data_IF_014350371204
#
_entry.id   IF_014350371204
#
_cell.length_a   1.000
_cell.length_b   1.000
_cell.length_c   1.000
_cell.angle_alpha   90.00
_cell.angle_beta   90.00
_cell.angle_gamma   90.00
#
_symmetry.space_group_name_H-M   'P 1'
#
loop_
_entity.id
_entity.type
_entity.pdbx_description
1 polymer ?
#
# COMPACT_ATOMS: atom_id res chain seq x y z
N UNK A 1 6.69 -2.05 -13.71
CA UNK A 1 7.22 -3.24 -13.74
C UNK A 1 8.79 -3.51 -12.96
N UNK A 2 9.53 -2.35 -13.46
CA UNK A 2 10.83 -2.89 -12.44
C UNK A 2 10.48 -2.53 -10.85
N UNK A 3 9.97 -1.63 -10.81
CA UNK A 3 9.50 -1.90 -9.30
C UNK A 3 9.11 -3.35 -8.23
N UNK A 4 8.14 -3.83 -9.30
CA UNK A 4 7.36 -4.98 -8.91
C UNK A 4 8.43 -6.52 -9.01
N UNK A 5 9.20 -5.83 -9.91
CA UNK A 5 9.97 -7.31 -9.98
C UNK A 5 11.34 -7.02 -8.96
N UNK A 6 11.82 -5.76 -9.05
CA UNK A 6 12.76 -6.10 -7.43
C UNK A 6 11.98 -5.99 -5.98
N UNK A 7 10.79 -6.00 -5.99
CA UNK A 7 9.89 -6.04 -5.19
C UNK A 7 10.18 -8.05 -4.64
N UNK A 8 9.41 -8.53 -6.04
CA UNK A 8 9.20 -10.15 -6.03
C UNK A 8 11.25 -10.07 -5.52
N UNK A 9 12.09 -9.80 -6.13
CA UNK A 9 13.25 -10.19 -5.66
C UNK A 9 13.57 -10.50 -4.55
N UNK A 10 12.85 -9.23 -3.62
CA UNK A 10 13.08 -8.76 -2.17
C UNK A 10 12.37 -10.02 -1.59
N UNK A 11 11.38 -10.15 -1.97
CA UNK A 11 10.58 -11.39 -1.03
C UNK A 11 11.12 -12.68 -1.43
N UNK A 12 11.65 -12.97 -2.47
CA UNK A 12 12.81 -14.27 -2.45
C UNK A 12 13.75 -14.55 -2.08
N UNK A 13 15.09 -13.14 -2.20
CA UNK A 13 16.51 -13.12 -1.79
C UNK A 13 16.25 -13.06 -0.40
N UNK A 14 17.44 -13.68 0.47
CA UNK A 14 17.79 -13.75 1.94
C UNK A 14 18.03 -12.02 2.02
N UNK A 15 17.30 -11.56 3.15
CA UNK A 15 17.18 -9.91 3.69
C UNK A 15 18.49 -9.51 4.44
N UNK A 16 18.75 -10.63 5.19
CA UNK A 16 20.32 -10.39 6.14
C UNK A 16 20.85 -11.81 6.42
N UNK A 17 22.09 -11.86 6.78
CA UNK A 17 22.84 -12.55 7.08
C UNK A 17 23.17 -12.43 8.84
N UNK A 18 22.54 -13.66 9.81
CA UNK A 18 22.72 -13.93 10.82
C UNK A 18 24.11 -14.34 10.90
N UNK A 19 24.43 -14.61 12.36
CA UNK A 19 25.51 -15.16 12.68
C UNK A 19 25.90 -16.90 12.95
N UNK A 20 26.62 -17.67 12.74
CA UNK A 20 26.42 -19.07 12.71
C UNK A 20 25.61 -20.04 13.61
N UNK A 21 25.85 -19.04 14.76
CA UNK A 21 25.28 -19.30 16.39
C UNK A 21 23.67 -19.04 16.92
N UNK A 22 22.92 -18.43 15.43
CA UNK A 22 21.21 -18.23 15.38
C UNK A 22 21.08 -18.89 14.26
N UNK A 23 20.04 -19.60 14.84
CA UNK A 23 19.22 -20.30 13.74
C UNK A 23 18.67 -19.44 12.31
N UNK A 24 19.33 -19.69 11.39
CA UNK A 24 18.20 -18.87 9.72
C UNK A 24 17.10 -18.30 10.65
N UNK A 25 16.93 -16.83 10.45
CA UNK A 25 15.54 -16.41 11.13
C UNK A 25 14.83 -15.92 10.04
N UNK A 26 13.43 -16.89 9.71
CA UNK A 26 12.54 -16.55 8.89
C UNK A 26 12.25 -15.79 8.81
N UNK A 27 12.42 -14.33 7.86
CA UNK A 27 11.95 -12.96 7.41
C UNK A 27 10.81 -12.94 7.14
N UNK A 28 9.91 -12.95 8.17
CA UNK A 28 7.77 -12.77 7.88
C UNK A 28 7.98 -11.39 7.38
N UNK A 29 8.49 -10.46 7.48
CA UNK A 29 8.39 -9.33 7.15
C UNK A 29 8.48 -8.75 5.59
N UNK A 30 9.45 -9.63 4.87
CA UNK A 30 9.63 -9.79 3.68
C UNK A 30 8.34 -10.26 2.63
N UNK A 31 7.56 -10.80 3.22
CA UNK A 31 6.27 -11.75 2.79
C UNK A 31 5.19 -10.35 2.24
N UNK A 32 5.63 -9.59 2.93
CA UNK A 32 4.66 -8.40 2.42
C UNK A 32 4.94 -7.80 0.95
N UNK A 33 6.31 -8.02 1.00
CA UNK A 33 6.65 -8.16 -0.75
C UNK A 33 6.17 -8.58 -1.92
N UNK A 34 5.03 -9.85 -1.53
CA UNK A 34 4.64 -10.34 -2.50
C UNK A 34 3.18 -9.68 -3.19
N UNK A 35 1.78 -9.12 -2.33
CA UNK A 35 1.22 -8.27 -2.96
C UNK A 35 1.23 -7.04 -3.00
N UNK A 36 3.03 -6.61 -2.48
CA UNK A 36 3.21 -5.17 -2.78
C UNK A 36 3.68 -5.73 -4.51
N UNK A 37 4.30 -6.34 -4.76
CA UNK A 37 4.93 -6.31 -6.03
C UNK A 37 3.89 -6.79 -6.82
N UNK A 38 2.69 -7.79 -6.39
CA UNK A 38 1.63 -8.29 -7.04
C UNK A 38 0.75 -6.96 -7.54
N UNK A 39 0.58 -5.81 -7.05
CA UNK A 39 -0.12 -4.88 -7.40
C UNK A 39 0.74 -3.94 -8.64
N UNK A 40 2.18 -3.73 -8.08
CA UNK A 40 2.65 -3.03 -9.37
C UNK A 40 3.03 -3.95 -10.55
N UNK A 41 3.02 -5.16 -10.55
CA UNK A 41 3.03 -5.96 -11.51
C UNK A 41 2.23 -5.92 -12.68
N UNK A 42 0.68 -5.77 -12.14
CA UNK A 42 -0.59 -6.06 -12.62
C UNK A 42 -0.97 -4.25 -13.28
N UNK A 43 -0.69 -3.64 -12.37
CA UNK A 43 -0.87 -2.11 -12.92
C UNK A 43 0.40 -2.01 -14.12
N UNK A 44 1.24 -2.01 -13.53
CA UNK A 44 2.45 -1.63 -14.71
C UNK A 44 2.40 -2.57 -15.97
N UNK A 45 1.62 -3.34 -16.08
CA UNK A 45 1.65 -4.43 -17.35
C UNK A 45 0.11 -4.00 -17.68
N UNK A 46 -0.76 -4.01 -17.25
CA UNK A 46 -1.51 -2.98 -18.25
C UNK A 46 -1.54 -1.83 -18.63
N UNK A 47 -0.44 -1.14 -18.23
CA UNK A 47 0.11 0.24 -18.30
C UNK A 47 1.02 -0.40 -20.32
N UNK A 48 1.08 -1.44 -20.42
CA UNK A 48 1.64 -1.31 -21.54
C UNK A 48 1.11 -1.45 -22.87
N UNK A 49 -0.49 -1.85 -22.57
CA UNK A 49 -1.77 -1.42 -23.39
C UNK A 49 -2.27 -0.40 -23.13
N UNK A 50 -2.04 0.59 -24.50
CA UNK A 50 -2.37 2.42 -24.30
C UNK A 50 -3.43 2.63 -24.05
N UNK A 51 -5.10 1.84 -23.80
CA UNK A 51 -5.93 1.97 -23.63
C UNK A 51 -6.57 1.54 -22.21
N UNK A 52 -5.71 0.88 -21.75
CA UNK A 52 -5.62 0.53 -20.16
C UNK A 52 -4.51 1.58 -19.40
N UNK A 53 -4.17 1.95 -20.11
CA UNK A 53 -2.44 3.48 -19.16
C UNK A 53 -3.15 4.23 -19.29
N UNK A 54 -4.19 4.84 -19.89
CA UNK A 54 -4.98 6.23 -18.92
C UNK A 54 -6.00 6.09 -17.95
N UNK A 55 -6.10 4.34 -17.84
CA UNK A 55 -7.68 4.31 -16.99
C UNK A 55 -6.53 3.62 -15.55
N UNK A 56 -5.11 3.29 -15.91
CA UNK A 56 -4.65 2.84 -14.64
C UNK A 56 -3.73 3.85 -14.35
N UNK A 57 -3.24 5.02 -14.85
CA UNK A 57 -1.99 6.26 -14.35
C UNK A 57 -2.67 6.28 -12.87
N UNK A 58 -4.07 6.68 -12.13
CA UNK A 58 -4.58 6.75 -10.87
C UNK A 58 -4.32 5.77 -9.79
N UNK A 59 -4.54 4.75 -10.62
CA UNK A 59 -4.59 3.25 -9.87
C UNK A 59 -2.99 3.22 -9.53
N UNK A 60 -1.99 3.49 -10.71
CA UNK A 60 -0.53 3.75 -9.78
C UNK A 60 0.09 4.88 -9.15
N UNK A 61 -0.70 6.03 -9.01
CA UNK A 61 -0.34 7.63 -8.54
C UNK A 61 -0.33 7.13 -6.84
N UNK A 62 -1.41 6.11 -6.83
CA UNK A 62 -2.00 5.40 -5.34
C UNK A 62 -1.20 4.31 -4.84
N UNK A 63 -0.70 3.36 -5.65
CA UNK A 63 -0.94 2.16 -5.57
C UNK A 63 1.02 2.03 -5.27
N UNK A 64 1.58 2.82 -5.26
CA UNK A 64 2.98 2.73 -5.46
C UNK A 64 3.58 2.66 -4.17
N UNK A 65 2.68 3.21 -2.72
CA UNK A 65 2.88 3.57 -1.40
C UNK A 65 2.79 2.11 -1.05
N UNK A 66 2.23 1.07 -1.49
CA UNK A 66 2.20 -0.22 -1.28
C UNK A 66 3.51 -0.68 -1.30
N UNK A 67 4.43 -0.48 -1.80
CA UNK A 67 6.06 -0.78 -1.76
C UNK A 67 6.63 -0.31 -0.46
N UNK A 68 6.80 0.98 -0.28
CA UNK A 68 7.54 1.55 0.97
C UNK A 68 6.58 0.97 2.50
N UNK A 69 5.53 0.77 2.12
CA UNK A 69 4.66 -0.23 3.60
C UNK A 69 5.31 -1.32 3.53
N UNK A 70 5.21 -2.36 2.60
CA UNK A 70 6.14 -3.80 2.86
C UNK A 70 7.66 -3.14 3.50
N UNK A 71 8.09 -2.52 2.66
CA UNK A 71 9.74 -2.20 2.69
C UNK A 71 10.20 -1.87 4.39
N UNK A 72 9.40 -0.61 4.61
CA UNK A 72 9.80 -0.16 6.22
C UNK A 72 9.34 -1.49 7.38
N UNK A 73 8.73 -2.48 6.75
CA UNK A 73 8.33 -3.47 8.08
C UNK A 73 9.92 -4.35 7.91
N UNK A 74 10.68 -4.77 6.95
CA UNK A 74 11.53 -5.14 6.42
C UNK A 74 12.60 -4.49 6.99
N UNK A 75 12.59 -3.11 6.82
CA UNK A 75 14.08 -2.05 7.50
C UNK A 75 13.85 -2.27 9.06
N UNK A 76 13.18 -2.10 9.29
CA UNK A 76 12.93 -1.97 10.79
C UNK A 76 13.22 -3.24 11.56
N UNK A 77 13.08 -4.69 11.12
CA UNK A 77 13.71 -5.81 11.23
C UNK A 77 14.60 -6.12 10.83
N UNK A 78 15.57 -5.13 9.71
CA UNK A 78 17.17 -5.30 9.19
C UNK A 78 18.23 -4.50 10.42
N UNK A 79 17.56 -3.22 11.21
CA UNK A 79 17.85 -2.57 11.57
C UNK A 79 18.06 -2.76 13.17
N UNK A 80 16.97 -3.57 13.55
CA UNK A 80 16.83 -3.97 14.97
C UNK A 80 17.98 -5.52 14.98
N UNK A 81 18.13 -6.29 13.46
CA UNK A 81 18.87 -7.28 14.05
C UNK A 81 20.74 -7.06 13.58
N UNK A 82 20.71 -5.82 13.04
CA UNK A 82 22.03 -4.85 12.66
C UNK A 82 22.32 -4.71 14.03
N UNK A 83 21.46 -3.63 15.05
CA UNK A 83 22.07 -3.42 15.91
C UNK A 83 22.13 -4.48 17.52
N UNK A 84 21.59 -5.07 16.97
CA UNK A 84 21.27 -6.34 17.82
C UNK A 84 22.65 -7.36 18.32
N UNK A 85 22.93 -7.94 17.02
CA UNK A 85 23.26 -9.54 16.73
C UNK A 85 24.48 -8.81 15.44
N UNK A 86 24.45 -7.75 15.24
CA UNK A 86 25.68 -7.44 14.02
C UNK A 86 25.35 -8.21 12.61
N UNK A 87 23.88 -8.49 12.70
CA UNK A 87 23.47 -9.16 11.58
C UNK A 87 24.26 -8.28 10.02
N UNK A 88 24.52 -8.84 8.94
CA UNK A 88 24.61 -8.24 7.20
C UNK A 88 23.70 -7.96 6.80
N UNK A 89 23.95 -7.36 6.35
CA UNK A 89 22.62 -6.95 4.74
C UNK A 89 23.16 -7.85 3.47
N UNK A 90 22.19 -8.82 2.69
CA UNK A 90 22.21 -9.33 1.93
C UNK A 90 21.41 -8.72 1.00
N UNK A 91 21.53 -9.27 -0.61
CA UNK A 91 20.45 -9.27 -1.79
C UNK A 91 19.39 -8.75 -1.87
N UNK A 92 18.57 -9.31 -0.92
CA UNK A 92 17.45 -9.05 -0.82
C UNK A 92 16.83 -7.48 -0.63
N UNK A 93 17.95 -6.79 0.67
CA UNK A 93 17.24 -5.70 1.16
C UNK A 93 17.90 -4.39 -0.16
N UNK A 94 18.58 -4.66 -0.64
CA UNK A 94 19.15 -3.83 -2.12
C UNK A 94 17.88 -3.38 -2.55
N UNK A 95 17.40 -4.86 -3.45
CA UNK A 95 16.13 -5.31 -4.07
C UNK A 95 14.98 -4.24 -3.41
N UNK A 96 15.06 -4.54 -2.29
CA UNK A 96 13.90 -4.11 -1.36
C UNK A 96 13.98 -2.51 -1.72
N UNK A 97 15.10 -2.13 -1.20
CA UNK A 97 15.31 -0.39 -1.50
C UNK A 97 15.19 0.18 -2.84
N UNK A 98 15.76 -0.86 -4.10
CA UNK A 98 15.66 -0.17 -5.38
C UNK A 98 14.14 -0.42 -5.63
N UNK A 99 13.65 -1.65 -4.93
CA UNK A 99 11.85 -1.20 -5.22
C UNK A 99 11.07 -0.40 -5.19
N UNK A 100 11.40 0.26 -3.71
CA UNK A 100 10.80 1.64 -3.00
C UNK A 100 11.02 2.81 -4.12
N UNK A 101 12.95 2.91 -4.62
CA UNK A 101 13.06 4.08 -4.95
C UNK A 101 12.23 3.93 -6.58
N UNK A 102 12.30 2.85 -7.22
CA UNK A 102 11.25 2.66 -8.58
C UNK A 102 10.02 2.97 -8.19
N UNK A 103 9.35 2.57 -7.15
CA UNK A 103 7.52 2.66 -7.06
C UNK A 103 7.73 4.22 -6.95
N UNK A 104 8.31 5.05 -6.08
CA UNK A 104 8.46 6.28 -5.99
C UNK A 104 8.48 7.05 -7.11
N UNK A 105 9.75 6.81 -8.11
CA UNK A 105 9.43 7.20 -9.15
C UNK A 105 8.22 7.43 -10.11
N UNK A 106 8.03 5.89 -10.29
CA UNK A 106 6.75 5.48 -11.05
C UNK A 106 5.75 6.34 -10.43
N UNK A 107 5.29 6.67 -8.92
CA UNK A 107 4.22 7.33 -8.41
C UNK A 107 4.49 8.48 -8.81
N UNK A 108 5.47 9.44 -9.07
CA UNK A 108 5.68 10.70 -9.04
C UNK A 108 5.53 10.85 -10.47
N UNK A 109 6.08 10.10 -11.17
CA UNK A 109 6.01 10.12 -13.29
C UNK A 109 4.31 9.82 -13.00
N UNK A 110 3.36 9.09 -12.56
CA UNK A 110 1.94 9.25 -12.62
C UNK A 110 1.02 10.44 -12.38
N UNK A 111 1.99 10.95 -11.11
CA UNK A 111 0.94 12.11 -10.43
C UNK A 111 1.29 12.99 -11.32
N UNK A 112 2.59 13.89 -12.24
CA UNK A 112 2.91 14.66 -12.70
C UNK A 112 2.48 14.38 -14.28
N UNK A 113 2.35 13.20 -14.33
CA UNK A 113 1.59 13.07 -16.20
C UNK A 113 0.01 13.15 -15.96
N UNK A 114 -0.56 13.20 -14.53
CA UNK A 114 -2.02 13.45 -14.38
C UNK A 114 -2.05 14.66 -14.39
N UNK A 115 -0.88 15.91 -13.87
CA UNK A 115 -1.14 17.14 -13.37
C UNK A 115 -1.08 17.65 -14.74
N UNK A 116 0.00 17.30 -15.88
CA UNK A 116 -0.32 17.71 -17.06
C UNK A 116 -1.60 17.83 -18.02
N UNK A 117 -2.07 16.60 -17.92
CA UNK A 117 -3.14 15.96 -18.51
C UNK A 117 -4.44 16.71 -18.25
N UNK A 118 -4.27 17.73 -16.80
CA UNK A 118 -5.21 18.36 -16.60
C UNK A 118 -5.04 20.27 -16.63
N UNK A 119 -3.99 20.33 -17.32
CA UNK A 119 -4.04 21.74 -17.42
C UNK A 119 -4.67 22.43 -19.37
N UNK A 120 -5.02 21.39 -19.84
CA UNK A 120 -6.35 21.53 -20.86
C UNK A 120 -7.50 21.38 -20.79
N UNK A 121 -8.10 21.27 -19.63
CA UNK A 121 -9.05 20.95 -19.01
C UNK A 121 -9.81 21.60 -18.83
N UNK A 122 -11.17 22.63 -19.14
CA UNK A 122 -12.01 23.10 -18.47
C UNK A 122 -12.49 22.40 -17.52
N UNK A 123 -12.28 23.56 -16.13
CA UNK A 123 -12.61 23.44 -14.69
C UNK A 123 -14.45 23.76 -14.39
N UNK A 124 -14.81 24.73 -15.34
CA UNK A 124 -16.03 25.37 -14.82
C UNK A 124 -17.14 23.93 -14.38
N UNK A 125 -17.10 23.01 -15.08
CA UNK A 125 -18.04 21.91 -14.41
C UNK A 125 -17.79 20.79 -13.36
N UNK A 126 -16.98 21.26 -12.40
CA UNK A 126 -16.87 20.41 -11.46
C UNK A 126 -17.87 20.81 -10.51
N UNK A 127 -19.27 19.76 -10.83
CA UNK A 127 -19.78 19.40 -9.87
C UNK A 127 -19.37 18.46 -8.79
N UNK A 128 -19.43 18.73 -7.35
CA UNK A 128 -18.83 17.70 -6.09
C UNK A 128 -19.97 16.48 -5.69
N UNK A 129 -19.36 15.46 -6.41
CA UNK A 129 -20.74 14.37 -6.52
C UNK A 129 -20.92 14.39 -4.91
N UNK A 130 -21.86 14.74 -4.02
CA UNK A 130 -22.45 14.46 -2.46
C UNK A 130 -22.17 12.98 -2.41
N UNK A 131 -22.50 12.11 -2.97
CA UNK A 131 -22.26 10.68 -2.83
C UNK A 131 -21.03 9.87 -2.39
N UNK A 132 -20.02 10.36 -3.21
CA UNK A 132 -18.31 10.30 -3.71
C UNK A 132 -17.61 10.80 -2.04
N UNK A 133 -18.74 12.03 -1.75
CA UNK A 133 -18.00 12.58 -0.82
C UNK A 133 -18.51 12.00 0.92
N UNK A 134 -19.59 11.44 0.52
CA UNK A 134 -20.01 10.67 1.63
C UNK A 134 -19.12 9.75 1.99
N UNK A 135 -18.63 8.51 0.54
CA UNK A 135 -18.13 7.59 0.95
C UNK A 135 -16.62 7.72 1.50
N UNK A 136 -16.29 9.53 0.83
CA UNK A 136 -14.71 9.65 1.30
C UNK A 136 -14.65 9.60 3.09
N UNK A 137 -16.33 10.11 3.54
CA UNK A 137 -16.12 10.43 5.15
C UNK A 137 -16.24 9.58 5.69
N UNK A 138 -16.74 8.74 5.21
CA UNK A 138 -16.77 6.80 5.87
C UNK A 138 -15.20 6.15 5.62
N UNK A 139 -15.16 6.18 4.43
CA UNK A 139 -13.66 5.30 4.58
C UNK A 139 -12.15 5.74 4.63
N UNK A 140 -12.29 7.23 5.20
CA UNK A 140 -11.15 8.20 5.86
C UNK A 140 -10.93 7.33 6.88
N UNK A 141 -11.85 8.15 7.85
CA UNK A 141 -11.43 7.50 9.44
C UNK A 141 -11.30 5.66 9.78
N UNK A 142 -12.14 4.90 8.50
CA UNK A 142 -11.72 3.49 8.54
C UNK A 142 -10.43 3.19 8.29
N UNK A 143 -9.81 3.80 7.10
CA UNK A 143 -8.75 3.76 6.97
C UNK A 143 -7.48 4.48 7.88
N UNK A 144 -8.08 5.39 8.59
CA UNK A 144 -6.83 5.98 10.04
C UNK A 144 -7.23 4.41 10.84
N UNK A 145 -7.97 3.85 11.13
CA UNK A 145 -8.43 2.73 11.94
C UNK A 145 -7.04 1.56 11.78
N UNK A 146 -7.30 1.37 10.26
CA UNK A 146 -6.82 0.33 10.02
C UNK A 146 -5.05 0.46 9.89
N UNK A 147 -4.82 1.58 9.49
CA UNK A 147 -2.92 2.07 9.64
C UNK A 147 -2.70 2.17 11.18
N UNK A 148 -3.91 2.75 11.99
CA UNK A 148 -3.38 3.21 13.09
C UNK A 148 -3.18 1.88 14.26
N UNK A 149 -3.90 1.39 13.90
CA UNK A 149 -4.54 0.01 14.71
C UNK A 149 -3.47 -1.23 14.25
N UNK A 150 -3.07 -2.45 15.27
CA UNK A 150 -2.39 -3.68 14.76
C UNK A 150 -3.33 -4.54 14.64
N UNK A 151 -2.82 -5.08 13.12
CA UNK A 151 -3.80 -6.18 12.40
C UNK A 151 -3.02 -7.62 12.98
N UNK A 152 -2.05 -7.26 13.36
CA UNK A 152 -1.87 -8.60 14.05
C UNK A 152 -1.38 -8.67 15.45
N UNK A 153 -1.97 -9.38 16.34
CA UNK A 153 -1.97 -9.02 18.13
C UNK A 153 -1.63 -10.68 18.65
N UNK A 154 -0.56 -10.65 19.83
CA UNK A 154 -0.63 -11.58 20.50
C UNK A 154 -0.12 -11.33 22.03
N UNK A 155 -0.22 -12.01 22.87
CA UNK A 155 0.27 -11.61 24.01
C UNK A 155 1.54 -11.03 24.21
N UNK A 156 2.21 -11.74 24.20
CA UNK A 156 3.63 -11.11 24.17
C UNK A 156 4.24 -10.37 23.17
N UNK A 157 3.52 -9.58 22.20
CA UNK A 157 3.68 -9.08 20.64
C UNK A 157 3.46 -7.80 20.83
N UNK A 158 4.34 -6.88 20.64
CA UNK A 158 4.16 -5.47 20.09
C UNK A 158 4.50 -4.81 18.65
N UNK A 159 3.17 -5.06 17.64
CA UNK A 159 3.42 -4.69 16.87
C UNK A 159 3.73 -3.28 16.77
N UNK A 160 4.09 -3.06 15.35
CA UNK A 160 4.43 -1.58 14.97
C UNK A 160 3.05 -0.86 14.68
N UNK A 161 2.74 0.15 15.24
CA UNK A 161 1.21 0.92 15.48
C UNK A 161 2.11 2.56 15.08
N UNK A 162 0.63 3.33 14.59
CA UNK A 162 1.21 4.55 14.92
C UNK A 162 0.93 5.90 15.77
N UNK A 163 0.06 4.68 17.06
CA UNK A 163 -0.43 5.05 18.65
C UNK A 163 0.08 4.91 19.41
N UNK A 164 1.03 3.78 19.79
CA UNK A 164 1.83 3.20 20.91
C UNK A 164 3.30 2.64 20.92
N UNK A 165 3.14 2.02 19.55
CA UNK A 165 4.37 1.49 19.06
C UNK A 165 5.58 2.01 18.26
N UNK A 166 5.38 3.07 17.71
CA UNK A 166 5.95 4.47 16.43
C UNK A 166 8.04 3.60 16.56
N UNK A 167 7.75 3.38 15.64
CA UNK A 167 8.80 2.53 14.91
C UNK A 167 9.19 3.03 13.50
N UNK A 168 10.29 2.37 12.80
CA UNK A 168 10.60 2.85 11.29
C UNK A 168 9.82 1.94 10.72
N UNK A 169 9.03 0.99 10.77
CA UNK A 169 7.71 0.42 10.14
C UNK A 169 6.81 1.51 10.30
N UNK A 170 6.47 2.19 11.23
CA UNK A 170 5.56 3.27 11.26
C UNK A 170 5.24 4.39 10.62
N UNK A 171 6.10 5.26 9.67
CA UNK A 171 6.70 5.76 8.49
C UNK A 171 6.14 4.96 7.38
N UNK A 172 6.08 3.85 7.20
CA UNK A 172 5.60 3.05 5.79
C UNK A 172 4.04 3.30 6.17
N UNK A 173 3.54 3.20 7.07
CA UNK A 173 2.23 2.92 7.60
C UNK A 173 1.76 4.23 7.49
N UNK A 174 2.37 5.30 8.01
CA UNK A 174 1.80 6.80 7.81
C UNK A 174 1.93 7.23 6.39
N UNK A 175 3.06 7.08 5.61
CA UNK A 175 2.85 7.22 4.30
C UNK A 175 1.54 6.62 3.45
N UNK A 176 1.74 5.28 3.76
CA UNK A 176 0.56 4.53 2.95
C UNK A 176 -1.12 5.11 3.14
N UNK A 177 -0.74 5.67 4.55
CA UNK A 177 -2.41 6.09 5.08
C UNK A 177 -2.69 7.66 4.24
N UNK A 178 -1.10 8.18 4.10
CA UNK A 178 -2.20 9.71 3.62
C UNK A 178 -1.98 9.92 2.13
N UNK A 179 -1.51 8.61 1.30
CA UNK A 179 -1.65 8.65 0.27
C UNK A 179 -3.34 8.25 0.06
N UNK A 180 -3.74 6.89 0.87
CA UNK A 180 -4.85 6.65 0.65
C UNK A 180 -6.05 7.26 0.99
N UNK A 181 -5.82 8.11 2.16
CA UNK A 181 -7.02 9.41 2.42
C UNK A 181 -6.78 10.03 1.18
N UNK A 182 -5.80 10.78 1.04
CA UNK A 182 -5.06 11.86 0.01
C UNK A 182 -5.92 11.36 -1.67
N UNK A 183 -6.31 10.06 -2.00
CA UNK A 183 -6.83 9.23 -2.94
C UNK A 183 -8.85 9.72 -2.66
N UNK A 184 -8.83 9.23 -1.80
CA UNK A 184 -10.42 9.14 -1.14
C UNK A 184 -10.86 10.45 -1.22
N UNK A 185 -9.87 11.71 -0.57
CA UNK A 185 -10.56 12.94 -0.42
C UNK A 185 -10.47 13.63 -2.02
N UNK A 186 -9.80 13.40 -2.76
CA UNK A 186 -9.65 13.59 -4.26
C UNK A 186 -10.60 12.80 -5.27
N UNK A 187 -11.31 11.64 -4.74
CA UNK A 187 -11.98 11.26 -5.63
C UNK A 187 -13.29 11.81 -6.05
N UNK A 188 -14.30 12.64 -4.63
CA UNK A 188 -15.26 13.14 -5.11
C UNK A 188 -15.25 13.94 -6.03
N UNK A 189 -14.12 14.73 -6.32
CA UNK A 189 -13.93 15.74 -7.00
C UNK A 189 -13.46 15.70 -8.49
N UNK A 190 -13.13 14.11 -9.04
CA UNK A 190 -12.75 13.58 -10.25
C UNK A 190 -13.97 13.59 -10.92
N UNK A 191 -13.37 13.18 -12.22
CA UNK A 191 -14.12 12.57 -12.99
C UNK A 191 -14.05 11.42 -13.12
N UNK A 192 -15.50 10.52 -13.70
CA UNK A 192 -15.68 9.08 -12.70
C UNK A 192 -14.88 8.03 -13.37
N UNK A 193 -14.02 8.32 -14.31
CA UNK A 193 -12.93 7.43 -14.60
C UNK A 193 -11.47 7.75 -13.08
N UNK A 194 -11.12 8.64 -13.22
CA UNK A 194 -9.82 8.59 -12.60
C UNK A 194 -10.54 8.58 -10.86
N UNK A 195 -11.48 9.03 -10.43
CA UNK A 195 -12.16 8.69 -9.53
C UNK A 195 -12.46 7.21 -8.69
N UNK A 196 -13.02 6.08 -9.67
CA UNK A 196 -13.05 4.54 -9.80
C UNK A 196 -11.51 4.35 -9.73
N UNK A 197 -10.77 4.87 -10.70
CA UNK A 197 -9.35 4.24 -10.44
C UNK A 197 -8.33 5.02 -9.26
N UNK A 198 -8.53 6.28 -8.46
CA UNK A 198 -8.26 6.43 -7.57
C UNK A 198 -8.82 5.29 -5.89
N UNK A 199 -9.85 4.82 -5.94
CA UNK A 199 -10.46 4.08 -5.11
C UNK A 199 -10.28 3.13 -4.92
N UNK A 200 -10.32 2.39 -6.38
CA UNK A 200 -9.37 0.96 -6.88
C UNK A 200 -7.74 0.95 -6.49
N UNK A 201 -7.05 2.22 -6.67
CA UNK A 201 -5.39 2.03 -6.12
C UNK A 201 -5.61 1.72 -4.66
N UNK A 202 -6.57 2.47 -4.12
CA UNK A 202 -6.32 2.72 -2.55
C UNK A 202 -7.30 1.67 -2.07
N UNK A 203 -8.25 1.04 -2.83
CA UNK A 203 -8.38 -0.56 -2.25
C UNK A 203 -7.18 -1.39 -2.35
N UNK A 204 -6.75 -1.42 -2.95
CA UNK A 204 -5.25 -2.08 -3.66
C UNK A 204 -4.07 -1.72 -2.24
N UNK A 205 -3.83 -0.87 -1.74
CA UNK A 205 -3.10 -0.46 -0.85
C UNK A 205 -3.84 -1.03 0.85
N UNK A 206 -4.54 -0.72 0.86
CA UNK A 206 -5.51 -1.37 2.01
C UNK A 206 -5.69 -2.71 1.88
N UNK A 207 -5.63 -3.26 0.92
CA UNK A 207 -5.64 -4.89 0.75
C UNK A 207 -4.40 -5.04 1.18
N UNK A 208 -3.42 -4.88 0.54
CA UNK A 208 -1.94 -4.92 1.05
C UNK A 208 -1.45 -5.21 2.68
N UNK A 209 -2.25 -3.79 3.18
CA UNK A 209 -2.17 -3.77 4.60
C UNK A 209 -2.68 -5.12 5.62
N UNK A 210 -4.03 -5.25 5.06
CA UNK A 210 -5.17 -6.36 5.49
C UNK A 210 -3.97 -8.01 5.45
N UNK A 211 -3.59 -7.99 4.26
CA UNK A 211 -2.91 -9.35 4.18
C UNK A 211 -1.33 -9.05 4.96
N UNK A 212 -1.36 -8.54 5.99
CA UNK A 212 -0.38 -8.44 6.56
C UNK A 212 -0.22 -9.65 7.94
N UNK A 213 -1.39 -9.61 8.18
CA UNK A 213 -2.20 -10.87 9.35
C UNK A 213 -1.78 -12.72 8.73
N UNK A 214 -2.61 -13.20 7.42
CA UNK A 214 -2.40 -14.00 7.28
C UNK A 214 -0.74 -14.39 6.44
N UNK A 215 0.06 -13.44 6.49
CA UNK A 215 1.39 -13.38 5.52
C UNK A 215 2.73 -13.56 6.72
N UNK A 216 2.14 -13.11 7.98
CA UNK A 216 3.21 -12.59 9.32
C UNK A 216 2.49 -13.24 10.45
N UNK A 217 1.38 -14.07 10.29
CA UNK A 217 1.02 -14.60 11.67
C UNK A 217 1.85 -15.45 11.67
N UNK A 218 2.58 -16.35 11.31
CA UNK A 218 3.89 -17.44 11.75
C UNK A 218 4.75 -16.95 12.70
N UNK A 219 4.74 -15.62 12.71
CA UNK A 219 6.34 -14.99 13.10
C UNK A 219 5.97 -14.86 14.98
N UNK A 220 4.52 -14.78 15.32
CA UNK A 220 4.23 -15.36 16.60
C UNK A 220 3.40 -16.62 17.04
N UNK A 221 3.64 -16.99 18.46
CA UNK A 221 3.10 -17.84 18.50
C UNK A 221 1.61 -17.49 19.44
N UNK A 222 0.10 -18.59 19.03
CA UNK A 222 -1.03 -17.70 18.95
C UNK A 222 -1.61 -16.51 18.49
N UNK A 223 -1.05 -16.47 16.96
CA UNK A 223 -1.72 -15.16 16.42
C UNK A 223 -3.31 -14.80 16.48
N UNK A 224 -3.76 -13.67 16.90
CA UNK A 224 -5.34 -13.28 16.56
C UNK A 224 -5.17 -12.08 16.14
N UNK A 225 -6.29 -12.68 14.93
CA UNK A 225 -6.91 -11.21 13.94
C UNK A 225 -7.03 -10.06 15.19
N UNK A 226 -6.15 -8.67 14.58
CA UNK A 226 -5.70 -7.48 15.72
C UNK A 226 -7.31 -6.27 14.88
N UNK A 227 -7.39 -5.71 15.85
CA UNK A 227 -8.57 -4.19 15.12
C UNK A 227 -8.23 -3.62 14.07
N UNK A 228 -6.98 -3.39 13.90
CA UNK A 228 -6.76 -2.86 12.54
C UNK A 228 -7.10 -4.07 11.25
N UNK A 229 -6.70 -4.98 11.48
CA UNK A 229 -7.56 -6.15 10.42
C UNK A 229 -9.30 -5.86 10.07
N UNK A 230 -10.24 -5.88 11.04
CA UNK A 230 -10.97 -5.62 10.54
C UNK A 230 -11.72 -4.15 9.84
N UNK A 231 -10.74 -3.30 10.47
CA UNK A 231 -10.91 -1.85 10.00
C UNK A 231 -10.37 -1.89 8.51
N UNK A 232 -9.17 -2.68 8.05
CA UNK A 232 -8.96 -2.73 6.54
C UNK A 232 -9.93 -3.75 6.00
N UNK A 233 -10.27 -4.57 6.50
CA UNK A 233 -11.81 -5.17 5.66
C UNK A 233 -12.89 -4.20 5.30
N UNK A 234 -13.17 -3.81 6.46
CA UNK A 234 -14.74 -2.63 6.09
C UNK A 234 -14.32 -1.91 5.34
N UNK A 235 -12.94 -0.95 5.72
CA UNK A 235 -12.36 0.30 4.45
C UNK A 235 -12.26 -0.48 3.14
N UNK A 236 -12.18 -1.96 2.75
CA UNK A 236 -12.15 -2.41 1.44
C UNK A 236 -13.15 -2.14 1.05
N UNK A 237 -14.21 -3.07 1.59
CA UNK A 237 -15.24 -3.28 1.17
C UNK A 237 -16.19 -1.12 0.90
N UNK A 238 -15.53 -0.70 1.69
CA UNK A 238 -16.32 0.52 1.25
C UNK A 238 -16.05 1.38 0.10
N UNK A 239 -14.27 0.91 0.07
CA UNK A 239 -13.84 1.73 -1.21
C UNK A 239 -14.19 0.89 -2.30
N UNK A 240 -14.39 -0.42 -2.56
CA UNK A 240 -14.72 -0.88 -4.06
C UNK A 240 -16.54 -0.83 -3.72
N UNK A 241 -17.28 -0.54 -2.88
CA UNK A 241 -18.57 -0.26 -3.46
C UNK A 241 -18.83 1.12 -3.75
N UNK A 242 -17.89 2.07 -3.05
CA UNK A 242 -17.54 3.28 -3.75
C UNK A 242 -17.37 3.32 -5.24
N UNK A 243 -16.36 2.62 -5.71
CA UNK A 243 -15.61 2.47 -7.30
C UNK A 243 -17.19 2.01 -7.92
N UNK A 244 -17.89 0.93 -7.54
CA UNK A 244 -19.46 0.63 -7.74
C UNK A 244 -19.56 1.64 -8.53
N UNK A 245 -20.53 2.46 -7.32
CA UNK A 245 -21.43 3.28 -7.32
C UNK A 245 -21.19 4.44 -8.13
N UNK A 246 -19.84 4.58 -8.81
CA UNK A 246 -19.55 6.08 -9.38
C UNK A 246 -19.36 5.31 -11.26
N UNK A 247 -19.06 4.15 -11.08
CA UNK A 247 -19.31 3.64 -12.13
C UNK A 247 -20.14 3.22 -12.65
N UNK A 248 -21.21 3.23 -11.77
CA UNK A 248 -22.53 2.62 -12.66
C UNK A 248 -23.39 4.00 -12.96
N UNK A 249 -22.96 4.76 -12.65
CA UNK A 249 -23.63 6.26 -13.01
C UNK A 249 -23.04 6.85 -14.17
N UNK A 250 -22.36 6.40 -14.86
CA UNK A 250 -21.63 6.30 -16.27
C UNK A 250 -22.86 5.98 -17.47
N UNK A 251 -23.20 5.05 -17.08
CA UNK A 251 -24.76 4.42 -17.84
C UNK A 251 -26.25 4.51 -17.90
N UNK A 252 -26.37 5.42 -17.06
CA UNK A 252 -27.92 5.69 -16.81
C UNK A 252 -27.75 7.25 -16.93
N UNK A 253 -27.20 8.21 -17.79
CA UNK A 253 -27.36 9.50 -18.46
C UNK A 253 -26.38 9.79 -19.18
#
# INVERSE_FOLDING_TARGET
LAAGVCGLLAALLPQLEVPLWLRDPTTYPARMFWPAAAVQLLVGAGMLVPRLAERLRPVLAVGWSAVPLAAAGVLDSALMAIQSVGAGVRAGMWFGGAAVLLAVLAGLVATVAGWVERDEVDLTELDADRRAGWLAAIASPLAALAFALPVLSAPDFSPPALTHTFTTASWGLLLALAVVVGAVVLAPRCRRGPAVALLVGAAAVVAVRGAEFPLTAGRVDGPEPGPGLWAAVLCLVVLLAGALVVSWRGRAG
#
